data_IF_706159443503
#
_entry.id   IF_706159443503
#
_cell.length_a   1.000
_cell.length_b   1.000
_cell.length_c   1.000
_cell.angle_alpha   90.00
_cell.angle_beta   90.00
_cell.angle_gamma   90.00
#
_symmetry.space_group_name_H-M   'P 1'
#
loop_
_entity.id
_entity.type
_entity.pdbx_description
1 polymer ?
#
# COMPACT_ATOMS: atom_id res chain seq x y z
N UNK A 1 20.50 -18.68 -6.20
CA UNK A 1 19.23 -17.87 -6.47
C UNK A 1 19.54 -16.24 -7.35
N UNK A 2 19.16 -15.90 -8.74
CA UNK A 2 19.27 -14.86 -8.82
C UNK A 2 18.87 -13.67 -7.88
N UNK A 3 19.74 -12.67 -8.21
CA UNK A 3 19.14 -11.67 -7.72
C UNK A 3 18.38 -10.56 -8.18
N UNK A 4 18.22 -10.63 -9.58
CA UNK A 4 17.17 -9.90 -10.27
C UNK A 4 15.62 -10.46 -10.33
N UNK A 5 15.17 -9.50 -10.18
CA UNK A 5 13.47 -10.47 -10.21
C UNK A 5 13.27 -11.44 -10.98
N UNK A 6 12.64 -12.62 -10.54
CA UNK A 6 12.09 -13.53 -11.27
C UNK A 6 10.39 -13.32 -11.95
N UNK A 7 10.97 -13.72 -13.25
CA UNK A 7 10.20 -13.03 -13.89
C UNK A 7 8.67 -14.10 -14.02
N UNK A 8 7.59 -13.96 -14.09
CA UNK A 8 6.61 -14.71 -13.87
C UNK A 8 6.54 -15.84 -15.67
N UNK A 9 6.34 -17.02 -15.54
CA UNK A 9 6.57 -17.58 -16.18
C UNK A 9 5.31 -18.24 -17.36
N UNK A 10 3.60 -17.14 -17.02
CA UNK A 10 2.93 -17.31 -18.14
C UNK A 10 2.41 -16.10 -18.06
N UNK A 11 1.73 -15.39 -18.92
CA UNK A 11 1.31 -13.96 -19.32
C UNK A 11 -0.19 -14.11 -18.04
N UNK A 12 -0.27 -12.69 -18.57
CA UNK A 12 -1.41 -11.79 -17.81
C UNK A 12 -2.82 -12.61 -18.26
N UNK A 13 -3.65 -12.77 -17.13
CA UNK A 13 -5.34 -13.20 -17.67
C UNK A 13 -6.34 -12.22 -18.57
N UNK A 14 -5.69 -10.63 -18.09
CA UNK A 14 -6.49 -9.88 -18.62
C UNK A 14 -5.56 -9.14 -19.13
N UNK A 15 -5.09 -8.63 -20.67
CA UNK A 15 -4.00 -7.59 -21.28
C UNK A 15 -4.09 -5.97 -20.89
N UNK A 16 -3.33 -5.46 -20.72
CA UNK A 16 -2.97 -4.03 -20.18
C UNK A 16 -4.12 -3.15 -21.61
N UNK A 17 -5.22 -3.15 -21.39
CA UNK A 17 -5.73 -2.00 -22.47
C UNK A 17 -4.98 -0.92 -22.85
N UNK A 18 -4.60 -0.97 -24.30
CA UNK A 18 -3.66 0.08 -25.48
C UNK A 18 -4.28 1.49 -25.23
N UNK A 19 -4.03 2.36 -24.81
CA UNK A 19 -4.50 3.84 -24.67
C UNK A 19 -5.08 4.01 -26.10
N UNK A 20 -4.89 3.76 -27.18
CA UNK A 20 -5.59 4.09 -28.81
C UNK A 20 -6.93 3.27 -28.25
N UNK A 21 -7.08 2.50 -27.37
CA UNK A 21 -8.26 1.79 -27.32
C UNK A 21 -9.31 2.33 -26.17
N UNK A 22 -8.83 3.18 -25.43
CA UNK A 22 -9.27 4.11 -24.11
C UNK A 22 -10.87 5.49 -25.06
N UNK A 23 -11.22 5.67 -24.68
CA UNK A 23 -12.29 6.61 -25.04
C UNK A 23 -11.46 8.06 -24.04
N UNK A 24 -12.12 9.21 -24.56
CA UNK A 24 -11.49 10.02 -24.28
C UNK A 24 -11.58 10.30 -22.74
N UNK A 25 -12.65 9.47 -21.85
CA UNK A 25 -13.28 9.83 -20.75
C UNK A 25 -12.03 8.79 -19.80
N UNK A 26 -11.98 8.12 -20.30
CA UNK A 26 -10.89 6.75 -19.63
C UNK A 26 -9.10 7.39 -19.99
N UNK A 27 -9.17 7.90 -21.12
CA UNK A 27 -7.78 8.70 -21.35
C UNK A 27 -7.47 10.05 -20.58
N UNK A 28 -8.70 10.66 -20.43
CA UNK A 28 -8.40 11.50 -18.95
C UNK A 28 -8.32 11.00 -17.53
N UNK A 29 -8.78 10.06 -17.31
CA UNK A 29 -8.42 9.27 -16.10
C UNK A 29 -6.80 8.88 -16.34
N UNK A 30 -6.35 8.19 -17.27
CA UNK A 30 -5.49 7.33 -17.49
C UNK A 30 -4.11 8.57 -17.15
N UNK A 31 -4.07 9.97 -17.63
CA UNK A 31 -3.28 11.17 -17.91
C UNK A 31 -3.53 11.27 -16.52
N UNK A 32 -4.60 11.39 -15.59
CA UNK A 32 -4.73 11.99 -14.12
C UNK A 32 -3.89 10.95 -13.31
N UNK A 33 -3.88 9.86 -13.64
CA UNK A 33 -3.13 8.53 -12.55
C UNK A 33 -2.11 8.60 -13.13
N UNK A 34 -1.33 8.80 -14.22
CA UNK A 34 0.44 9.02 -14.35
C UNK A 34 0.66 10.98 -13.70
N UNK A 35 -0.11 11.58 -13.71
CA UNK A 35 0.57 13.00 -13.02
C UNK A 35 0.57 12.77 -11.81
N UNK A 36 -0.50 11.73 -11.18
CA UNK A 36 -0.63 11.60 -9.62
C UNK A 36 0.44 10.22 -8.86
N UNK A 37 0.61 9.51 -9.79
CA UNK A 37 0.92 8.01 -9.17
C UNK A 37 2.66 8.06 -9.97
N UNK A 38 2.83 8.76 -10.92
CA UNK A 38 4.22 8.79 -11.15
C UNK A 38 4.42 7.65 -12.56
N UNK A 39 3.75 7.03 -12.90
CA UNK A 39 3.84 5.99 -13.79
C UNK A 39 2.58 5.29 -14.76
N UNK A 40 2.63 4.81 -15.98
CA UNK A 40 1.48 4.44 -16.78
C UNK A 40 1.60 3.03 -16.44
N UNK A 41 1.09 3.27 -15.23
CA UNK A 41 0.90 2.13 -14.58
C UNK A 41 -0.46 0.68 -15.20
N UNK A 42 0.00 -0.40 -15.19
CA UNK A 42 -0.74 -1.94 -15.77
C UNK A 42 -2.01 -2.09 -14.64
N UNK A 43 -2.40 -1.33 -13.55
CA UNK A 43 -3.08 -1.34 -12.82
C UNK A 43 -4.33 -0.64 -13.83
N UNK A 44 -4.38 0.58 -13.92
CA UNK A 44 -4.89 1.76 -14.63
C UNK A 44 -5.60 0.65 -16.05
N UNK A 45 -4.12 0.56 -16.87
CA UNK A 45 -4.76 -0.22 -18.37
C UNK A 45 -5.75 -1.35 -18.22
N UNK A 46 -5.38 -2.34 -17.11
CA UNK A 46 -6.10 -3.24 -16.84
C UNK A 46 -7.36 -3.13 -16.30
N UNK A 47 -7.80 -2.71 -15.22
CA UNK A 47 -9.22 -2.09 -15.38
C UNK A 47 -10.01 -1.10 -16.39
N UNK A 48 -9.58 -0.23 -17.09
CA UNK A 48 -9.93 0.03 -18.14
C UNK A 48 -10.46 -0.38 -18.72
N UNK A 49 -10.47 -2.13 -19.07
CA UNK A 49 -11.65 -2.59 -19.45
C UNK A 49 -13.15 -2.40 -18.98
N UNK A 50 -13.27 -1.92 -17.51
CA UNK A 50 -14.18 -1.67 -17.25
C UNK A 50 -14.38 0.42 -16.84
N UNK A 51 -14.30 1.00 -18.01
CA UNK A 51 -14.36 2.19 -17.87
C UNK A 51 -14.74 3.05 -16.07
N UNK A 52 -15.94 2.52 -16.00
CA UNK A 52 -16.72 3.07 -14.98
C UNK A 52 -16.04 2.86 -13.45
N UNK A 53 -14.66 2.02 -13.38
CA UNK A 53 -13.79 1.16 -12.15
C UNK A 53 -12.63 2.65 -12.44
N UNK A 54 -12.32 2.20 -13.72
CA UNK A 54 -11.13 3.22 -13.89
C UNK A 54 -11.29 4.20 -13.49
N UNK A 55 -11.96 4.90 -14.18
CA UNK A 55 -12.23 6.21 -13.30
C UNK A 55 -12.51 6.94 -11.97
N UNK A 56 -13.25 5.54 -11.60
CA UNK A 56 -12.95 6.05 -9.87
C UNK A 56 -11.88 5.43 -9.39
N UNK A 57 -11.39 4.73 -9.45
CA UNK A 57 -10.00 4.47 -8.92
C UNK A 57 -9.11 5.32 -8.38
N UNK A 58 -9.02 6.43 -9.60
CA UNK A 58 -7.75 7.20 -9.43
C UNK A 58 -8.30 8.42 -8.12
N UNK A 59 -9.33 8.59 -8.04
CA UNK A 59 -9.73 9.95 -6.64
C UNK A 59 -10.06 8.91 -5.12
N UNK A 60 -10.33 7.52 -5.71
CA UNK A 60 -10.39 6.72 -4.54
C UNK A 60 -9.21 6.23 -3.78
N UNK A 61 -8.28 6.03 -5.02
CA UNK A 61 -7.09 5.51 -3.89
C UNK A 61 -6.32 6.73 -3.58
N UNK A 62 -6.46 7.91 -4.42
CA UNK A 62 -6.47 9.21 -3.90
C UNK A 62 -6.19 10.18 -2.55
N UNK A 63 -7.54 9.51 -1.81
CA UNK A 63 -8.47 9.82 -1.11
C UNK A 63 -7.93 9.15 0.31
N UNK A 64 -6.80 8.10 0.05
CA UNK A 64 -6.60 7.16 1.23
C UNK A 64 -4.69 6.70 1.23
N UNK A 65 -4.10 6.69 -0.29
CA UNK A 65 -2.89 6.33 -0.06
C UNK A 65 -1.77 8.03 0.17
N UNK A 66 -2.52 8.84 -0.29
CA UNK A 66 -1.62 10.11 -0.97
C UNK A 66 -2.33 10.97 0.40
N UNK A 67 -1.31 12.08 0.82
CA UNK A 67 -1.93 13.12 1.33
C UNK A 67 -1.82 14.66 0.81
N UNK A 68 -2.98 14.93 0.12
CA UNK A 68 -3.98 15.66 -0.68
C UNK A 68 -3.20 17.10 -0.30
N UNK A 69 -3.56 17.57 1.26
CA UNK A 69 -2.86 18.81 1.71
C UNK A 69 -4.13 19.47 1.82
N UNK A 70 -5.61 18.91 1.92
CA UNK A 70 -6.83 19.63 1.82
C UNK A 70 -7.66 19.20 2.77
N UNK A 71 -7.99 20.60 3.65
CA UNK A 71 -8.57 20.81 4.60
C UNK A 71 -10.20 21.01 4.24
N UNK A 72 -10.63 20.60 4.83
CA UNK A 72 -12.42 21.20 5.18
C UNK A 72 -12.66 21.26 6.44
N UNK A 73 -13.95 21.87 6.52
CA UNK A 73 -14.67 22.23 7.69
C UNK A 73 -15.52 20.82 8.65
N UNK A 74 -15.40 20.40 9.43
CA UNK A 74 -16.06 19.33 10.26
C UNK A 74 -16.94 20.05 11.58
N UNK A 75 -18.28 19.48 12.13
CA UNK A 75 -18.54 19.55 13.11
C UNK A 75 -17.81 19.38 14.11
N UNK A 76 -17.55 20.62 15.63
CA UNK A 76 -17.09 20.96 16.42
C UNK A 76 -17.03 19.81 17.14
N UNK A 77 -15.93 18.81 17.46
CA UNK A 77 -15.77 17.41 17.98
C UNK A 77 -16.38 17.52 19.84
N UNK A 78 -15.90 18.92 20.31
CA UNK A 78 -16.44 19.68 21.74
C UNK A 78 -17.58 20.11 22.07
N UNK A 79 -18.65 20.25 21.35
CA UNK A 79 -19.69 21.06 21.56
C UNK A 79 -21.02 20.44 20.44
N UNK A 80 -21.76 19.76 21.13
CA UNK A 80 -23.13 20.14 20.81
C UNK A 80 -23.99 21.24 19.92
N UNK A 81 -23.50 21.97 20.64
CA UNK A 81 -24.22 23.63 20.65
C UNK A 81 -23.98 24.13 18.70
N UNK A 82 -22.89 23.63 18.22
CA UNK A 82 -22.52 24.23 17.00
C UNK A 82 -21.26 24.85 16.54
N UNK A 83 -20.50 24.98 15.73
CA UNK A 83 -19.78 25.21 14.92
C UNK A 83 -18.75 24.28 14.54
N UNK A 84 -17.63 24.56 14.08
CA UNK A 84 -16.76 24.05 12.89
C UNK A 84 -15.26 24.30 13.01
N UNK A 85 -14.49 23.10 13.17
CA UNK A 85 -13.16 23.36 13.17
C UNK A 85 -12.19 22.94 11.77
N UNK A 86 -11.15 23.11 11.97
CA UNK A 86 -10.59 22.57 10.22
C UNK A 86 -10.14 21.01 10.37
N UNK A 87 -10.16 20.31 9.34
CA UNK A 87 -9.83 19.13 9.54
C UNK A 87 -9.37 18.46 8.40
N UNK A 88 -8.58 17.70 8.40
CA UNK A 88 -7.45 17.22 7.01
C UNK A 88 -8.75 15.96 6.30
N UNK A 89 -9.33 15.84 4.95
CA UNK A 89 -9.68 15.09 4.16
C UNK A 89 -9.22 13.68 3.86
N UNK A 90 -7.72 13.88 3.87
CA UNK A 90 -6.81 12.55 3.57
C UNK A 90 -5.89 12.83 4.21
N UNK A 91 -4.84 11.96 4.40
CA UNK A 91 -3.35 12.17 5.36
C UNK A 91 -3.20 12.02 6.20
N UNK A 92 -4.30 11.73 7.16
CA UNK A 92 -4.09 10.95 8.50
C UNK A 92 -3.30 10.40 9.23
N UNK A 93 -2.12 9.46 8.33
CA UNK A 93 -1.39 8.62 8.56
C UNK A 93 -0.36 9.13 7.76
N UNK A 94 1.19 9.24 8.02
CA UNK A 94 2.30 9.29 7.22
C UNK A 94 2.41 8.56 6.33
N UNK A 95 3.19 9.14 5.28
CA UNK A 95 3.19 7.80 4.30
C UNK A 95 4.20 6.78 4.47
N UNK A 96 5.55 7.03 5.51
CA UNK A 96 6.47 6.04 5.68
C UNK A 96 5.53 5.10 6.39
N UNK A 97 4.79 5.23 7.26
CA UNK A 97 3.45 4.20 7.94
C UNK A 97 2.45 3.73 7.17
N UNK A 98 2.25 4.46 6.34
CA UNK A 98 1.09 3.81 4.84
C UNK A 98 2.22 2.77 4.29
N UNK A 99 3.33 3.49 3.39
CA UNK A 99 4.22 1.92 2.97
C UNK A 99 4.17 0.77 3.75
N UNK A 100 4.55 1.15 5.07
CA UNK A 100 5.11 -0.26 5.89
C UNK A 100 3.57 -0.97 6.28
N UNK A 101 2.59 -0.32 5.70
CA UNK A 101 1.38 -1.28 5.92
C UNK A 101 1.14 -2.41 4.75
N UNK A 102 1.10 -0.90 3.91
CA UNK A 102 1.01 -2.02 2.20
C UNK A 102 2.09 -2.81 1.76
N UNK A 103 2.96 -2.58 2.21
CA UNK A 103 3.99 -3.22 1.68
C UNK A 103 3.47 -4.94 2.79
N UNK A 104 3.22 -4.83 4.09
CA UNK A 104 3.39 -6.03 4.77
C UNK A 104 2.19 -7.04 4.18
N UNK A 105 1.06 -6.20 3.83
CA UNK A 105 -0.08 -7.12 3.63
C UNK A 105 0.34 -7.49 1.93
N UNK A 106 0.88 -6.95 1.25
CA UNK A 106 0.91 -6.96 -0.25
C UNK A 106 2.69 -8.85 -0.11
N UNK A 107 3.46 -8.47 0.99
CA UNK A 107 4.00 -9.47 1.27
C UNK A 107 3.39 -10.51 1.85
N UNK A 108 2.54 -10.73 2.86
CA UNK A 108 2.03 -11.47 3.37
C UNK A 108 0.72 -12.40 2.10
N UNK A 109 0.10 -11.57 1.22
CA UNK A 109 -0.99 -12.35 0.28
C UNK A 109 0.20 -12.69 -0.99
N UNK A 110 0.95 -12.22 -1.16
CA UNK A 110 2.17 -12.78 -1.97
C UNK A 110 2.08 -12.38 -3.34
N UNK A 111 1.39 -11.41 -3.33
CA UNK A 111 0.92 -10.52 -4.31
C UNK A 111 2.29 -9.72 -5.35
N UNK A 112 2.25 -10.43 -6.49
CA UNK A 112 3.08 -10.16 -7.51
C UNK A 112 3.23 -8.32 -7.61
N UNK A 113 2.20 -8.04 -8.27
CA UNK A 113 2.18 -6.68 -9.01
C UNK A 113 2.25 -5.42 -7.38
N UNK A 114 1.58 -5.52 -6.52
CA UNK A 114 1.94 -4.78 -5.13
C UNK A 114 3.83 -4.86 -4.34
N UNK A 115 3.80 -6.43 -4.51
CA UNK A 115 5.34 -6.76 -3.81
C UNK A 115 6.22 -6.00 -4.80
N UNK A 116 6.22 -6.02 -5.84
CA UNK A 116 7.36 -5.18 -7.07
C UNK A 116 7.24 -3.42 -6.81
N UNK A 117 6.18 -3.04 -6.78
CA UNK A 117 5.23 -1.77 -6.86
C UNK A 117 6.08 -0.81 -5.95
N UNK A 118 5.20 -1.52 -4.69
CA UNK A 118 5.07 -1.56 -3.36
C UNK A 118 6.57 -1.29 -2.55
N UNK A 119 7.39 -2.45 -3.28
CA UNK A 119 8.86 -2.20 -2.41
C UNK A 119 9.75 -1.05 -3.17
N UNK A 120 9.51 -0.65 -4.29
CA UNK A 120 10.14 0.46 -4.84
C UNK A 120 9.71 1.63 -4.41
N UNK A 121 8.48 1.66 -4.07
CA UNK A 121 7.78 2.77 -3.39
C UNK A 121 8.37 3.18 -2.25
N UNK A 122 7.92 1.92 -1.32
CA UNK A 122 8.51 2.14 -0.36
C UNK A 122 9.63 2.24 0.53
N UNK A 123 10.57 1.68 -0.26
CA UNK A 123 12.07 1.68 -0.55
C UNK A 123 12.20 3.29 -0.81
N UNK A 124 12.21 4.14 -1.91
CA UNK A 124 12.15 5.28 -1.87
C UNK A 124 11.60 6.51 -0.71
N UNK A 125 10.70 6.25 -0.41
CA UNK A 125 9.92 6.89 0.32
C UNK A 125 10.62 6.59 1.99
N UNK A 126 10.79 5.69 2.14
CA UNK A 126 11.87 5.66 3.58
C UNK A 126 12.64 6.22 3.75
N UNK A 127 13.47 6.00 2.24
CA UNK A 127 14.76 7.03 2.21
C UNK A 127 14.85 8.46 2.18
N UNK A 128 13.58 9.05 1.80
CA UNK A 128 13.65 10.27 1.68
C UNK A 128 12.84 10.98 3.14
N UNK A 129 11.80 10.35 3.70
CA UNK A 129 11.52 10.86 5.06
C UNK A 129 11.69 10.51 6.44
N UNK A 130 12.12 8.92 6.40
CA UNK A 130 13.27 8.72 7.33
C UNK A 130 13.16 9.73 8.32
N UNK A 131 13.63 10.13 9.41
CA UNK A 131 13.86 11.18 10.76
C UNK A 131 15.75 11.08 10.75
N UNK A 132 16.76 10.78 9.83
CA UNK A 132 17.63 10.83 10.03
C UNK A 132 18.44 11.53 8.56
N UNK A 133 19.58 12.61 9.26
CA UNK A 133 19.96 13.77 8.41
C UNK A 133 21.12 13.28 7.20
N UNK A 134 21.51 12.17 7.10
CA UNK A 134 22.83 11.43 6.58
C UNK A 134 21.63 10.73 5.60
N UNK A 135 21.66 10.58 4.24
CA UNK A 135 20.78 9.51 3.13
C UNK A 135 21.08 8.38 3.11
N UNK A 136 22.70 7.97 3.10
CA UNK A 136 23.03 6.57 3.56
C UNK A 136 22.46 5.94 4.38
N UNK A 137 22.28 6.92 5.49
CA UNK A 137 21.72 6.07 6.81
C UNK A 137 20.06 5.69 6.01
N UNK A 138 19.78 6.93 6.17
CA UNK A 138 18.39 7.03 5.93
C UNK A 138 17.64 5.31 4.71
N UNK A 139 18.83 4.81 3.92
CA UNK A 139 18.41 4.15 3.29
C UNK A 139 18.56 2.63 3.43
N UNK A 140 19.72 2.78 4.67
CA UNK A 140 20.03 1.35 5.21
C UNK A 140 19.10 0.98 6.60
N UNK A 141 18.52 2.03 6.66
CA UNK A 141 17.17 2.11 7.97
C UNK A 141 15.92 1.52 6.63
N UNK A 142 15.68 1.86 5.91
CA UNK A 142 14.75 1.93 4.94
C UNK A 142 14.79 0.41 4.45
N UNK A 143 16.02 -0.47 3.98
CA UNK A 143 16.04 -1.43 3.44
C UNK A 143 16.11 -2.31 4.48
N UNK A 144 16.64 -2.42 5.93
CA UNK A 144 16.26 -2.77 7.17
C UNK A 144 14.65 -2.87 7.54
N UNK A 145 13.75 -2.02 7.39
CA UNK A 145 12.44 -1.84 7.89
C UNK A 145 11.81 -2.47 6.50
N UNK A 146 12.18 -2.76 5.60
CA UNK A 146 10.98 -3.33 4.89
C UNK A 146 11.64 -4.99 4.53
N UNK A 147 13.14 -4.74 4.71
CA UNK A 147 13.28 -6.45 4.93
C UNK A 147 12.99 -7.31 6.21
N UNK A 148 12.61 -6.54 7.14
CA UNK A 148 12.33 -7.10 8.38
C UNK A 148 10.94 -7.11 8.97
N UNK A 149 9.80 -6.84 7.77
CA UNK A 149 8.79 -7.29 7.56
C UNK A 149 7.71 -8.41 7.73
N UNK A 150 8.85 -9.16 6.83
CA UNK A 150 8.15 -10.90 6.92
C UNK A 150 9.44 -11.17 6.40
N UNK A 151 9.93 -12.66 6.95
CA UNK A 151 10.72 -14.01 6.39
C UNK A 151 10.76 -14.32 5.10
N UNK A 152 11.55 -15.43 4.53
CA UNK A 152 11.74 -15.78 3.16
C UNK A 152 9.90 -16.59 2.74
N UNK A 153 9.30 -17.32 3.81
CA UNK A 153 8.34 -17.86 4.10
C UNK A 153 6.97 -16.99 4.11
N UNK A 154 7.21 -15.57 4.36
CA UNK A 154 6.01 -14.57 4.53
C UNK A 154 5.72 -14.77 6.19
N UNK A 155 6.64 -14.71 6.93
CA UNK A 155 5.79 -14.97 8.26
C UNK A 155 6.42 -13.57 9.20
N UNK A 156 5.63 -12.82 9.64
CA UNK A 156 5.93 -11.41 10.19
C UNK A 156 6.98 -11.45 10.78
N UNK A 157 8.17 -10.92 10.60
CA UNK A 157 9.12 -10.53 11.70
C UNK A 157 9.59 -8.85 12.72
N UNK A 158 8.19 -8.40 11.93
CA UNK A 158 8.57 -7.08 12.39
C UNK A 158 8.73 -6.62 13.93
N UNK A 159 8.06 -7.76 14.82
CA UNK A 159 8.29 -8.04 16.14
C UNK A 159 9.35 -9.02 16.76
N UNK A 160 9.95 -8.98 16.16
CA UNK A 160 11.04 -10.12 16.61
C UNK A 160 12.32 -9.44 16.98
N UNK A 161 13.04 -10.08 18.00
CA UNK A 161 14.51 -9.64 18.46
C UNK A 161 15.40 -9.47 17.12
N UNK A 162 16.12 -8.04 17.22
CA UNK A 162 16.87 -7.74 16.18
C UNK A 162 15.84 -7.13 15.03
N UNK A 163 14.10 -6.95 15.04
CA UNK A 163 13.70 -5.71 14.14
C UNK A 163 14.64 -4.40 14.31
N UNK A 164 14.55 -3.42 13.05
CA UNK A 164 14.70 -2.11 13.33
C UNK A 164 14.44 -1.25 13.88
N UNK A 165 14.19 -0.06 14.51
CA UNK A 165 13.77 0.60 15.19
C UNK A 165 12.71 1.07 14.55
N UNK A 166 11.32 0.04 14.67
CA UNK A 166 10.27 0.73 14.48
C UNK A 166 9.86 1.84 15.64
N UNK A 167 9.07 2.68 15.32
CA UNK A 167 8.35 3.21 16.20
C UNK A 167 7.08 2.69 16.63
N UNK A 168 6.29 2.99 18.20
CA UNK A 168 5.00 2.39 18.71
C UNK A 168 4.27 2.45 17.50
N UNK A 169 4.12 3.93 16.77
CA UNK A 169 3.07 3.59 15.56
C UNK A 169 3.20 2.72 14.96
N UNK A 170 4.53 2.14 14.16
CA UNK A 170 4.22 1.68 13.20
C UNK A 170 3.87 -0.06 13.44
N UNK A 171 4.78 0.00 15.15
CA UNK A 171 4.25 -1.98 15.31
C UNK A 171 2.65 -1.87 15.76
N UNK A 172 1.71 -0.82 16.33
CA UNK A 172 0.53 -0.85 16.54
C UNK A 172 -0.46 -0.82 14.97
N UNK A 173 0.32 0.10 13.81
CA UNK A 173 0.02 -0.45 12.29
C UNK A 173 -0.25 -1.57 11.87
N UNK A 174 1.50 -2.10 11.84
CA UNK A 174 1.46 -3.27 11.31
C UNK A 174 0.95 -4.67 11.88
N UNK A 175 0.95 -4.68 13.29
CA UNK A 175 -0.10 -6.06 13.64
C UNK A 175 -1.60 -5.91 14.05
N UNK A 176 -2.06 -4.53 13.70
CA UNK A 176 -3.49 -4.68 13.31
C UNK A 176 -3.96 -5.11 12.09
N UNK A 177 -2.94 -4.42 10.61
CA UNK A 177 -2.98 -4.71 9.41
C UNK A 177 -2.61 -6.49 9.28
N UNK A 178 -1.47 -6.84 9.39
CA UNK A 178 -1.37 -8.19 9.46
C UNK A 178 -2.40 -8.97 10.01
N UNK A 179 -3.20 -8.96 11.28
CA UNK A 179 -4.17 -9.65 11.78
C UNK A 179 -5.44 -9.70 10.69
N UNK A 180 -5.46 -8.10 10.46
CA UNK A 180 -7.11 -7.82 9.56
C UNK A 180 -6.79 -9.07 8.40
N UNK A 181 -5.37 -9.09 7.78
CA UNK A 181 -5.30 -9.60 6.85
C UNK A 181 -5.20 -10.93 6.83
N UNK A 182 -5.02 -11.93 7.99
CA UNK A 182 -5.24 -12.93 8.33
C UNK A 182 -6.18 -13.73 8.51
N UNK A 183 -7.12 -12.85 9.64
CA UNK A 183 -8.54 -12.96 9.46
C UNK A 183 -9.43 -11.91 10.53
N UNK A 184 -9.97 -11.42 9.96
CA UNK A 184 -10.73 -9.98 9.75
C UNK A 184 -12.20 -10.03 10.98
N UNK A 185 -12.67 -11.28 11.03
CA UNK A 185 -13.23 -11.91 12.05
C UNK A 185 -13.03 -11.87 13.50
N UNK A 186 -11.35 -12.04 13.58
CA UNK A 186 -10.58 -12.94 14.78
C UNK A 186 -10.27 -11.19 14.98
N UNK A 187 -10.52 -9.94 14.69
CA UNK A 187 -9.91 -8.97 15.52
C UNK A 187 -11.10 -8.51 16.76
N UNK A 188 -10.53 -8.42 18.09
CA UNK A 188 -10.68 -8.12 19.28
C UNK A 188 -11.01 -6.52 19.48
N UNK A 189 -11.94 -5.84 20.19
CA UNK A 189 -12.35 -4.68 20.59
C UNK A 189 -10.74 -4.04 21.49
N UNK A 190 -9.87 -5.09 22.09
CA UNK A 190 -8.93 -4.94 22.33
C UNK A 190 -7.75 -4.28 22.21
N UNK A 191 -7.77 -5.05 20.93
CA UNK A 191 -6.43 -4.69 19.83
C UNK A 191 -7.16 -3.57 19.10
N UNK A 192 -7.99 -3.47 18.64
CA UNK A 192 -8.63 -2.32 18.16
C UNK A 192 -8.33 -1.13 19.19
N UNK A 193 -8.57 -1.10 20.24
CA UNK A 193 -8.62 0.16 21.34
C UNK A 193 -7.39 0.56 21.87
N UNK A 194 -6.45 -0.98 21.98
CA UNK A 194 -5.21 -0.60 22.01
C UNK A 194 -4.29 -0.05 20.89
N UNK A 195 -4.56 -0.46 19.50
CA UNK A 195 -4.12 0.55 18.51
C UNK A 195 -4.73 1.77 18.65
N UNK A 196 -5.85 2.27 18.77
CA UNK A 196 -6.06 3.74 18.83
C UNK A 196 -5.49 4.38 19.93
N UNK A 197 -5.24 4.11 21.07
CA UNK A 197 -4.53 4.64 22.25
C UNK A 197 -3.24 5.15 21.58
N UNK A 198 -2.55 4.49 20.54
CA UNK A 198 -0.83 4.72 20.27
C UNK A 198 -1.43 5.66 18.79
N UNK A 199 -2.40 5.59 18.78
CA UNK A 199 -3.37 6.66 17.43
C UNK A 199 -2.98 7.90 18.48
N UNK A 200 -3.89 7.68 19.04
CA UNK A 200 -4.45 9.37 20.01
C UNK A 200 -2.98 9.68 20.68
N UNK A 201 -1.70 8.69 21.12
CA UNK A 201 -0.45 9.45 21.38
C UNK A 201 -0.17 9.95 20.10
N UNK A 202 0.12 9.86 19.06
CA UNK A 202 0.85 10.13 18.07
C UNK A 202 0.11 11.19 17.52
N UNK A 203 -1.21 11.49 17.84
CA UNK A 203 -2.13 12.85 17.30
C UNK A 203 -1.69 14.11 17.10
N UNK A 204 -1.35 14.90 18.21
CA UNK A 204 -0.71 15.82 18.54
C UNK A 204 0.60 16.35 17.52
N UNK A 205 1.22 15.44 17.11
CA UNK A 205 2.16 15.51 16.14
C UNK A 205 1.72 15.53 15.13
N UNK A 206 0.84 14.58 14.29
CA UNK A 206 0.50 14.64 13.37
C UNK A 206 -0.19 15.99 13.03
N UNK A 207 -1.10 16.81 13.57
CA UNK A 207 -1.63 17.78 13.95
C UNK A 207 -0.83 18.86 13.39
N UNK A 208 0.25 19.31 14.46
CA UNK A 208 1.37 20.26 13.88
C UNK A 208 2.07 19.81 12.83
N UNK A 209 1.94 18.55 12.50
CA UNK A 209 2.84 18.28 10.95
C UNK A 209 1.66 18.89 9.87
N UNK A 210 0.49 18.73 9.82
CA UNK A 210 -0.31 19.65 8.77
C UNK A 210 -0.57 20.68 9.12
N UNK A 211 0.23 21.02 10.21
CA UNK A 211 0.06 22.44 10.35
C UNK A 211 -1.50 23.16 10.62
N UNK A 212 -1.98 22.05 11.58
CA UNK A 212 -3.44 22.25 11.63
C UNK A 212 -3.65 22.89 13.73
N UNK A 213 -2.64 22.96 14.12
CA UNK A 213 -2.33 23.98 15.38
C UNK A 213 -2.93 25.12 15.52
N UNK A 214 -2.43 25.67 14.27
CA UNK A 214 -3.03 27.28 14.10
C UNK A 214 -4.30 27.47 14.12
N UNK A 215 -5.06 26.83 13.57
CA UNK A 215 -6.28 27.41 13.81
C UNK A 215 -7.25 26.36 15.16
N UNK A 216 -8.35 27.89 15.37
CA UNK A 216 -9.12 27.50 16.84
C UNK A 216 -9.66 26.09 16.79
N UNK A 217 -9.81 25.20 18.02
CA UNK A 217 -10.35 24.36 18.74
C UNK A 217 -9.05 22.79 18.27
N UNK A 218 -8.69 23.15 17.49
CA UNK A 218 -7.49 21.78 17.49
C UNK A 218 -6.57 21.13 18.51
N UNK A 219 -6.40 21.79 19.21
CA UNK A 219 -5.81 21.54 20.43
C UNK A 219 -6.64 20.51 22.04
N UNK A 220 -7.78 20.37 21.27
CA UNK A 220 -8.50 20.04 22.52
C UNK A 220 -8.17 18.51 22.57
N UNK A 221 -8.82 17.48 23.82
CA UNK A 221 -9.00 16.36 23.91
C UNK A 221 -9.65 15.66 22.85
N UNK A 222 -11.16 16.04 22.52
CA UNK A 222 -11.82 15.94 21.92
C UNK A 222 -11.34 15.99 19.89
N UNK A 223 -11.06 16.83 19.49
CA UNK A 223 -10.27 16.80 18.78
C UNK A 223 -8.95 15.97 18.16
N UNK A 224 -8.25 15.87 19.49
CA UNK A 224 -7.11 14.60 19.12
C UNK A 224 -7.73 13.64 18.88
N UNK A 225 -9.24 13.39 19.83
CA UNK A 225 -9.82 12.00 19.25
C UNK A 225 -10.29 11.38 18.29
N UNK A 226 -10.51 12.78 17.45
CA UNK A 226 -11.47 12.70 16.61
C UNK A 226 -10.23 12.53 15.12
N UNK A 227 -9.47 13.03 15.73
CA UNK A 227 -8.34 12.79 14.31
C UNK A 227 -7.86 11.63 14.55
N UNK A 228 -7.57 10.95 15.70
CA UNK A 228 -6.99 9.36 15.85
C UNK A 228 -7.72 7.94 15.37
N UNK A 229 -9.69 8.62 15.27
CA UNK A 229 -10.62 8.24 14.77
C UNK A 229 -9.92 8.13 13.19
N UNK A 230 -9.53 9.16 12.37
CA UNK A 230 -9.61 9.34 11.47
C UNK A 230 -7.71 8.50 11.24
N UNK A 231 -7.35 8.68 11.87
CA UNK A 231 -5.81 8.03 11.70
C UNK A 231 -6.42 5.92 11.29
N UNK A 232 -7.19 5.54 12.51
CA UNK A 232 -7.68 4.45 12.44
C UNK A 232 -8.62 4.02 11.08
N UNK A 233 -9.88 5.22 10.92
CA UNK A 233 -10.33 4.62 9.48
C UNK A 233 -9.18 4.59 8.30
N UNK A 234 -8.28 5.47 8.18
CA UNK A 234 -7.65 5.18 7.29
C UNK A 234 -6.68 4.25 6.65
N UNK A 235 -6.24 3.58 8.38
CA UNK A 235 -5.61 2.57 8.60
C UNK A 235 -6.39 1.27 8.03
N UNK A 236 -7.42 1.21 8.34
CA UNK A 236 -8.08 0.29 8.37
C UNK A 236 -8.17 -0.08 6.85
N UNK A 237 -9.21 1.63 5.77
CA UNK A 237 -9.21 1.06 4.73
C UNK A 237 -7.97 1.03 3.76
N UNK A 238 -6.46 1.58 4.01
CA UNK A 238 -5.56 0.66 3.44
C UNK A 238 -4.85 -0.52 3.39
N UNK A 239 -5.37 -1.14 4.80
CA UNK A 239 -5.55 -2.21 5.01
C UNK A 239 -6.35 -3.22 4.06
N UNK A 240 -7.18 -3.31 3.90
CA UNK A 240 -8.60 -4.18 3.72
C UNK A 240 -8.82 -3.37 1.84
N UNK A 241 -8.28 -2.20 1.36
CA UNK A 241 -8.04 -1.91 -0.12
C UNK A 241 -6.81 -2.92 -0.65
N UNK A 242 -5.74 -2.97 -0.21
CA UNK A 242 -4.70 -3.72 -0.80
C UNK A 242 -5.05 -5.45 -0.25
N UNK A 243 -5.43 -5.72 1.03
CA UNK A 243 -5.02 -7.12 1.86
C UNK A 243 -6.43 -7.78 0.78
N UNK A 244 -7.95 -6.85 0.54
CA UNK A 244 -8.80 -8.14 0.09
C UNK A 244 -9.29 -7.30 -1.07
N UNK A 245 -8.72 -6.03 -2.08
CA UNK A 245 -8.97 -5.62 -2.95
C UNK A 245 -8.41 -6.03 -4.09
N UNK A 246 -7.24 -4.97 -3.96
CA UNK A 246 -6.48 -5.20 -4.90
C UNK A 246 -5.23 -6.18 -5.20
N UNK A 247 -4.75 -7.08 -4.05
CA UNK A 247 -3.74 -7.50 -3.98
C UNK A 247 -4.32 -8.99 -4.51
N UNK A 248 -5.40 -9.45 -3.89
CA UNK A 248 -6.69 -10.51 -4.71
C UNK A 248 -6.54 -10.48 -6.15
N UNK A 249 -7.35 -9.16 -6.45
CA UNK A 249 -7.61 -8.71 -8.27
C UNK A 249 -6.54 -9.18 -8.90
N UNK A 250 -5.09 -8.54 -8.33
CA UNK A 250 -3.37 -8.63 -9.50
C UNK A 250 -3.84 -9.83 -9.67
N UNK A 251 -3.86 -10.87 -8.08
CA UNK A 251 -3.46 -12.34 -8.30
C UNK A 251 -3.85 -12.88 -9.24
N UNK A 252 -5.56 -12.60 -8.86
CA UNK A 252 -6.55 -13.62 -9.63
C UNK A 252 -6.62 -13.02 -11.27
N UNK A 253 -6.26 -11.71 -11.65
CA UNK A 253 -5.75 -11.59 -13.07
C UNK A 253 -4.27 -11.85 -13.63
N UNK A 254 -3.34 -12.07 -12.98
CA UNK A 254 -1.70 -11.98 -12.90
C UNK A 254 -1.66 -10.64 -13.57
N UNK A 255 -1.74 -9.14 -13.03
CA UNK A 255 -1.98 -8.44 -13.36
C UNK A 255 -0.34 -7.97 -13.69
N UNK A 256 0.65 -7.78 -14.81
CA UNK A 256 2.15 -7.13 -14.67
C UNK A 256 2.67 -6.64 -14.60
N UNK A 257 3.85 -5.98 -14.15
CA UNK A 257 4.57 -5.19 -13.87
C UNK A 257 5.02 -4.50 -15.54
N UNK A 258 5.20 -3.29 -15.56
CA UNK A 258 5.19 -2.54 -17.07
C UNK A 258 6.64 -2.43 -17.28
N UNK A 259 6.83 -3.69 -18.71
CA UNK A 259 7.57 -3.69 -19.61
C UNK A 259 7.95 -2.62 -20.54
N UNK A 260 9.28 -2.02 -21.07
CA UNK A 260 8.75 -1.58 -22.24
C UNK A 260 8.23 -2.45 -23.31
N UNK A 261 7.09 -1.78 -23.69
CA UNK A 261 6.99 -2.26 -25.57
C UNK A 261 7.26 -1.54 -26.53
N UNK A 262 7.59 -0.14 -25.96
CA UNK A 262 8.13 0.83 -26.80
C UNK A 262 8.95 1.63 -25.85
N UNK A 263 10.29 2.37 -26.99
CA UNK A 263 10.81 3.75 -26.37
C UNK A 263 10.46 4.47 -24.92
N UNK A 264 9.26 4.36 -25.21
CA UNK A 264 8.71 5.79 -24.33
C UNK A 264 7.82 5.06 -23.48
N UNK A 265 7.54 3.76 -23.07
CA UNK A 265 7.32 3.29 -21.78
C UNK A 265 8.46 3.03 -20.62
N UNK A 266 8.34 3.37 -19.70
CA UNK A 266 8.69 2.38 -18.37
C UNK A 266 8.85 1.24 -17.99
N UNK A 267 10.52 0.98 -18.40
CA UNK A 267 10.74 -0.28 -18.09
C UNK A 267 10.98 -0.69 -16.53
N UNK A 268 9.50 -1.29 -15.67
CA UNK A 268 9.52 -1.11 -14.39
C UNK A 268 10.25 -2.09 -13.61
N UNK A 269 10.57 -3.15 -14.40
CA UNK A 269 11.26 -4.09 -13.91
C UNK A 269 13.26 -3.79 -13.98
N UNK A 270 13.55 -2.91 -15.22
CA UNK A 270 14.67 -2.45 -14.52
C UNK A 270 14.47 -1.77 -13.48
N UNK A 271 13.39 -0.35 -13.59
CA UNK A 271 13.61 0.30 -12.23
C UNK A 271 13.74 -0.52 -10.64
N UNK A 272 12.81 -1.26 -11.01
CA UNK A 272 12.44 -2.83 -9.58
C UNK A 272 13.97 -3.05 -9.06
N UNK A 273 15.27 -3.68 -10.81
CA UNK A 273 16.37 -4.07 -10.20
C UNK A 273 17.47 -3.34 -10.21
N UNK A 274 16.99 -1.77 -10.57
CA UNK A 274 18.19 -0.76 -10.10
C UNK A 274 18.33 0.13 -8.83
N UNK A 275 16.73 0.02 -8.40
CA UNK A 275 16.21 0.72 -6.97
C UNK A 275 15.85 -0.32 -5.61
N UNK A 276 15.46 -1.44 -6.15
CA UNK A 276 15.62 -2.23 -4.88
C UNK A 276 16.53 -3.13 -3.93
N UNK A 277 17.11 -2.68 -2.93
CA UNK A 277 18.50 -3.93 -2.55
C UNK A 277 17.98 -5.20 -2.51
N UNK A 278 19.45 -5.77 -2.89
CA UNK A 278 19.59 -7.19 -3.18
C UNK A 278 18.82 -8.22 -2.56
N UNK A 279 19.24 -7.99 -1.00
CA UNK A 279 18.60 -8.38 0.41
C UNK A 279 17.44 -8.86 -0.23
N UNK A 280 16.23 -7.46 0.00
CA UNK A 280 14.93 -7.47 -0.49
C UNK A 280 14.48 -7.88 -1.48
N UNK A 281 15.22 -7.88 -2.43
CA UNK A 281 14.81 -8.49 -3.91
C UNK A 281 15.02 -10.28 -3.76
N UNK A 282 15.86 -10.84 -3.04
CA UNK A 282 15.93 -12.15 -2.43
C UNK A 282 15.09 -12.98 -2.14
N UNK A 283 14.37 -12.14 -0.54
CA UNK A 283 13.12 -12.09 0.23
C UNK A 283 11.78 -12.13 -0.96
N UNK A 284 12.07 -11.34 -1.74
CA UNK A 284 10.67 -10.89 -2.39
C UNK A 284 10.59 -12.12 -3.50
N UNK A 285 11.67 -12.80 -4.09
CA UNK A 285 11.65 -13.71 -4.90
C UNK A 285 11.59 -14.87 -4.29
N UNK A 286 11.93 -15.63 -3.30
CA UNK A 286 11.81 -16.56 -2.46
C UNK A 286 9.75 -16.50 -2.35
N UNK A 287 9.03 -15.40 -1.94
CA UNK A 287 8.07 -15.40 -1.96
C UNK A 287 7.13 -15.36 -3.04
N UNK A 288 7.70 -15.19 -4.29
CA UNK A 288 7.07 -15.41 -5.46
C UNK A 288 7.52 -16.83 -5.89
N UNK A 289 8.73 -17.23 -5.63
CA UNK A 289 8.65 -18.57 -6.28
C UNK A 289 9.22 -18.57 -7.14
N UNK A 290 9.42 -19.68 -7.76
CA UNK A 290 9.91 -20.27 -9.17
C UNK A 290 9.01 -19.62 -10.03
N UNK A 291 7.56 -19.62 -10.06
CA UNK A 291 6.75 -18.78 -11.32
C UNK A 291 6.84 -17.76 -11.26
N UNK A 292 6.73 -16.88 -10.38
CA UNK A 292 7.05 -15.15 -10.35
C UNK A 292 5.73 -15.00 -9.77
N UNK A 293 4.52 -15.99 -9.47
CA UNK A 293 3.17 -15.12 -9.14
C UNK A 293 3.20 -15.22 -7.63
N UNK A 294 3.53 -16.14 -6.95
CA UNK A 294 3.23 -16.41 -5.35
C UNK A 294 2.79 -17.63 -5.47
N UNK A 295 2.68 -18.57 -5.90
CA UNK A 295 2.16 -19.60 -6.02
C UNK A 295 1.99 -20.56 -4.46
N UNK A 296 2.68 -20.14 -3.41
CA UNK A 296 2.57 -20.98 -2.48
C UNK A 296 1.05 -20.49 -1.58
N UNK A 297 0.12 -22.05 -1.52
CA UNK A 297 -1.50 -21.52 -0.92
C UNK A 297 -1.07 -20.56 0.25
N UNK A 298 -1.69 -19.30 0.64
CA UNK A 298 -1.95 -18.98 1.67
C UNK A 298 -3.07 -19.49 2.48
N UNK A 299 -2.02 -20.34 3.81
CA UNK A 299 -2.48 -21.03 4.78
C UNK A 299 -2.94 -22.67 4.53
N UNK A 300 -2.10 -23.12 4.24
CA UNK A 300 -2.22 -24.35 4.14
C UNK A 300 -3.63 -25.29 4.12
N UNK A 301 -4.85 -24.40 3.72
CA UNK A 301 -5.98 -25.01 3.44
C UNK A 301 -6.42 -24.27 1.84
N UNK A 302 -5.78 -24.82 1.14
CA UNK A 302 -6.02 -25.16 -0.70
C UNK A 302 -6.64 -26.15 -1.09
N UNK A 303 -8.26 -26.31 -1.37
CA UNK A 303 -8.19 -27.63 -2.24
C UNK A 303 -7.22 -28.36 -2.54
N UNK A 304 -7.09 -29.37 -2.54
CA UNK A 304 -6.82 -30.49 -3.82
C UNK A 304 -6.73 -30.08 -4.85
N UNK A 305 -6.28 -29.56 -6.17
CA UNK A 305 -6.36 -30.03 -7.30
C UNK A 305 -7.83 -30.08 -8.28
N UNK A 306 -8.41 -29.57 -8.77
CA UNK A 306 -9.45 -29.44 -9.79
C UNK A 306 -9.09 -28.95 -11.10
N UNK A 307 -8.53 -29.55 -12.08
CA UNK A 307 -8.63 -29.23 -13.48
C UNK A 307 -8.32 -27.62 -13.94
N UNK A 308 -6.93 -27.93 -15.03
CA UNK A 308 -6.63 -28.04 -15.82
C UNK A 308 -7.73 -27.46 -17.02
N UNK A 309 -6.98 -26.62 -17.97
CA UNK A 309 -7.66 -26.10 -19.48
C UNK A 309 -8.46 -24.82 -18.92
N UNK A 310 -7.33 -23.67 -19.46
CA UNK A 310 -7.63 -22.45 -19.94
C UNK A 310 -8.09 -22.50 -21.22
N UNK A 311 -9.25 -22.65 -22.12
CA UNK A 311 -9.19 -22.10 -23.56
C UNK A 311 -9.11 -20.42 -22.94
N UNK A 312 -8.01 -19.89 -24.22
CA UNK A 312 -7.89 -18.79 -24.40
C UNK A 312 -9.50 -17.90 -24.70
N UNK A 313 -10.35 -17.16 -24.03
CA UNK A 313 -11.78 -16.67 -24.31
C UNK A 313 -10.89 -15.16 -25.05
N UNK A 314 -11.19 -15.59 -26.80
CA UNK A 314 -10.59 -14.45 -27.74
C UNK A 314 -12.24 -14.29 -28.45
N UNK A 315 -12.10 -13.32 -28.95
CA UNK A 315 -13.59 -13.25 -30.32
C UNK A 315 -12.88 -13.19 -31.49
#
# INVERSE_FOLDING_TARGET
MTDELVLPTTGTRVPPLPRARMNAEVEAAYELSIATWGIPSNLFRTMAHHPALAITEVPYANSVIFDAGVLTDIPNPDTDQGGTVRYPTSGFLDRVTKELVINVVSLLNRSRYSITHHTVIGYNTLSELLPDPDPDTRAQLAEAMLLHLVDDQGTPTFDRPGAPPYTDLHLACLRLAAATQANPHGITDDQVRDTHRTLLDHAPAAITAHGLDQYPGTDTPAYHNAYATGMLVELTWLTVHFSGLLNVWFTVLHTFDEASVTDDEIDFITVYNTTVPATIRRRNNALLGPTGWGDHPLNGTGPQSAVSSVEALTP
#
